data_IF_359838090954
#
_entry.id   IF_359838090954
#
_cell.length_a   1.000
_cell.length_b   1.000
_cell.length_c   1.000
_cell.angle_alpha   90.00
_cell.angle_beta   90.00
_cell.angle_gamma   90.00
#
_symmetry.space_group_name_H-M   'P 1'
#
loop_
_entity.id
_entity.type
_entity.pdbx_description
1 polymer ?
#
# COMPACT_ATOMS: atom_id res chain seq x y z
N UNK A 1 27.93 16.73 13.67
CA UNK A 1 27.99 15.90 13.01
C UNK A 1 26.13 15.82 13.03
N UNK A 2 25.88 16.42 11.49
CA UNK A 2 24.31 16.71 11.25
C UNK A 2 23.51 15.83 11.62
N UNK A 3 22.40 16.19 11.62
CA UNK A 3 20.77 15.72 11.64
C UNK A 3 20.45 15.29 10.41
N UNK A 4 20.65 14.39 9.83
CA UNK A 4 20.58 14.38 8.34
C UNK A 4 18.96 14.48 8.17
N UNK A 5 18.17 15.51 7.68
CA UNK A 5 17.24 15.89 7.46
C UNK A 5 16.34 14.87 6.66
N UNK A 6 15.98 13.51 6.75
CA UNK A 6 15.19 12.95 6.16
C UNK A 6 14.42 13.52 4.94
N UNK A 7 15.22 13.17 3.45
CA UNK A 7 14.35 14.40 2.67
C UNK A 7 12.95 13.84 2.63
N UNK A 8 11.85 14.69 2.21
CA UNK A 8 10.67 14.67 2.37
C UNK A 8 10.46 13.82 1.05
N UNK A 9 10.26 12.53 1.03
CA UNK A 9 9.92 11.99 -0.17
C UNK A 9 8.62 12.11 -0.39
N UNK A 10 8.20 12.80 -1.70
CA UNK A 10 7.09 12.76 -2.91
C UNK A 10 6.22 12.16 -3.72
N UNK A 11 4.72 12.15 -3.01
CA UNK A 11 4.60 10.73 -3.72
C UNK A 11 3.05 11.04 -4.88
N UNK A 12 3.58 10.73 -6.55
CA UNK A 12 2.85 11.19 -6.88
C UNK A 12 2.18 10.36 -7.96
N UNK A 13 1.29 10.50 -8.31
CA UNK A 13 0.75 9.55 -9.57
C UNK A 13 0.15 9.95 -11.14
N UNK A 14 0.32 9.30 -11.58
CA UNK A 14 0.21 9.51 -13.33
C UNK A 14 -1.26 8.37 -13.84
N UNK A 15 -2.28 8.95 -14.25
CA UNK A 15 -3.16 8.44 -14.99
C UNK A 15 -2.61 8.30 -16.48
N UNK A 16 -2.72 6.62 -17.49
CA UNK A 16 -2.40 6.41 -18.32
C UNK A 16 -2.87 5.37 -18.62
N UNK A 17 -2.83 5.04 -20.55
CA UNK A 17 -3.71 4.10 -20.57
C UNK A 17 -3.33 2.68 -20.16
N UNK A 18 -4.19 1.40 -19.59
CA UNK A 18 -3.49 0.63 -19.49
C UNK A 18 -2.91 -0.67 -19.74
N UNK A 19 -2.66 -0.63 -21.17
CA UNK A 19 -1.73 -1.42 -21.92
C UNK A 19 -0.46 -0.59 -21.89
N UNK A 20 -0.32 0.67 -21.80
CA UNK A 20 0.64 0.98 -22.14
C UNK A 20 1.83 1.95 -20.88
N UNK A 21 0.86 1.80 -19.16
CA UNK A 21 1.07 1.89 -18.27
C UNK A 21 2.88 1.34 -18.18
N UNK A 22 3.32 -0.31 -18.71
CA UNK A 22 4.28 -0.69 -18.25
C UNK A 22 5.40 -0.01 -19.48
N UNK A 23 5.09 0.08 -20.48
CA UNK A 23 6.34 0.98 -21.55
C UNK A 23 6.87 2.39 -20.86
N UNK A 24 5.49 2.87 -20.33
CA UNK A 24 5.18 4.46 -19.86
C UNK A 24 6.30 4.54 -18.29
N UNK A 25 6.07 3.06 -17.90
CA UNK A 25 6.47 3.18 -16.46
C UNK A 25 8.40 2.95 -16.51
N UNK A 26 8.56 2.21 -17.40
CA UNK A 26 10.02 2.05 -18.32
C UNK A 26 10.88 3.43 -18.43
N UNK A 27 9.82 3.62 -19.57
CA UNK A 27 10.48 5.36 -19.91
C UNK A 27 11.09 6.46 -18.48
N UNK A 28 9.82 6.15 -17.83
CA UNK A 28 10.02 7.53 -16.39
C UNK A 28 11.63 6.44 -15.52
N UNK A 29 11.90 5.02 -15.53
CA UNK A 29 12.90 4.73 -14.92
C UNK A 29 14.19 4.78 -15.70
N UNK A 30 13.83 4.50 -16.82
CA UNK A 30 15.07 5.10 -17.72
C UNK A 30 15.83 6.56 -17.59
N UNK A 31 14.50 7.37 -17.07
CA UNK A 31 15.09 8.80 -16.92
C UNK A 31 15.50 8.97 -15.56
N UNK A 32 15.65 7.84 -14.30
CA UNK A 32 16.11 8.22 -13.32
C UNK A 32 14.91 8.54 -12.39
N UNK A 33 13.84 8.35 -13.10
CA UNK A 33 12.00 8.46 -11.69
C UNK A 33 11.84 7.33 -10.82
N UNK A 34 12.23 7.40 -9.62
CA UNK A 34 11.82 6.12 -9.44
C UNK A 34 9.73 5.88 -9.15
N UNK A 35 9.58 4.83 -10.56
CA UNK A 35 8.31 4.66 -10.85
C UNK A 35 7.64 3.08 -10.54
N UNK A 36 6.65 2.58 -10.61
CA UNK A 36 6.39 1.60 -10.32
C UNK A 36 5.18 1.89 -10.49
N UNK A 37 4.92 0.31 -10.83
CA UNK A 37 3.37 0.19 -11.01
C UNK A 37 2.93 -0.45 -9.67
N UNK A 38 1.88 -0.12 -9.07
CA UNK A 38 1.02 -1.25 -8.09
C UNK A 38 0.51 -2.59 -8.14
N UNK A 39 1.42 -3.62 -7.54
CA UNK A 39 0.84 -4.55 -8.12
C UNK A 39 0.50 -5.60 -6.68
N UNK A 40 -0.37 -6.14 -6.70
CA UNK A 40 -0.70 -7.53 -6.00
C UNK A 40 -0.48 -8.74 -6.49
N UNK A 41 -0.04 -9.84 -5.31
CA UNK A 41 -0.11 -10.83 -5.15
C UNK A 41 -1.75 -11.69 -5.17
N UNK A 42 -2.38 -12.17 -5.75
CA UNK A 42 -3.59 -13.18 -5.85
C UNK A 42 -3.19 -14.28 -6.41
N UNK A 43 -3.47 -15.57 -5.53
CA UNK A 43 -4.38 -16.76 -5.92
C UNK A 43 -4.89 -17.13 -7.17
N UNK A 44 -4.53 -17.56 -8.14
CA UNK A 44 -5.29 -18.35 -9.66
C UNK A 44 -4.97 -19.79 -9.29
N UNK A 45 -6.31 -19.84 -9.36
CA UNK A 45 -6.86 -21.04 -9.01
C UNK A 45 -6.64 -22.45 -10.78
N UNK A 46 -6.19 -21.78 -11.93
CA UNK A 46 -6.33 -22.43 -13.35
C UNK A 46 -4.17 -22.82 -12.53
N UNK A 47 -3.62 -22.21 -12.50
CA UNK A 47 -2.32 -22.45 -12.22
C UNK A 47 -1.77 -23.43 -10.54
N UNK A 48 -2.83 -23.22 -10.15
CA UNK A 48 -2.84 -23.59 -8.69
C UNK A 48 -1.86 -22.60 -7.65
N UNK A 49 -1.88 -21.76 -8.35
CA UNK A 49 -0.10 -20.53 -7.40
C UNK A 49 -0.52 -19.20 -7.29
N UNK A 50 0.46 -19.13 -6.89
CA UNK A 50 0.46 -17.12 -6.65
C UNK A 50 0.95 -16.92 -8.12
N UNK A 51 0.37 -15.19 -8.54
CA UNK A 51 0.62 -14.29 -9.33
C UNK A 51 0.33 -13.11 -9.07
N UNK A 52 0.71 -11.95 -9.83
CA UNK A 52 0.65 -10.78 -9.57
C UNK A 52 -0.31 -10.38 -10.56
N UNK A 53 -1.25 -9.25 -9.92
CA UNK A 53 -1.75 -8.21 -10.88
C UNK A 53 -1.49 -6.70 -10.47
N UNK A 54 -2.16 -5.71 -11.36
CA UNK A 54 -2.43 -4.88 -11.03
C UNK A 54 -3.49 -4.32 -9.90
N UNK A 55 -2.73 -3.30 -8.88
CA UNK A 55 -4.04 -2.99 -7.98
C UNK A 55 -4.81 -1.87 -8.83
N UNK A 56 -4.39 -1.21 -9.53
CA UNK A 56 -4.78 0.09 -10.37
C UNK A 56 -4.48 0.19 -11.80
N UNK A 57 -5.57 -0.55 -12.41
CA UNK A 57 -4.64 -0.47 -13.67
C UNK A 57 -5.22 0.81 -14.32
N UNK A 58 -3.87 1.34 -15.22
CA UNK A 58 -4.09 2.83 -15.85
C UNK A 58 -3.10 3.71 -14.69
N UNK A 59 -2.68 3.10 -13.56
CA UNK A 59 -2.07 4.44 -12.64
C UNK A 59 -0.34 3.58 -12.71
N UNK A 60 0.87 4.25 -12.57
CA UNK A 60 1.36 4.68 -11.83
C UNK A 60 1.93 5.77 -11.16
N UNK A 61 2.58 4.86 -9.87
CA UNK A 61 2.75 5.60 -8.81
C UNK A 61 4.72 6.21 -8.70
N UNK A 62 4.64 7.42 -8.42
CA UNK A 62 6.23 7.55 -8.51
C UNK A 62 6.54 8.26 -7.24
N UNK A 63 7.89 7.63 -7.16
CA UNK A 63 7.94 8.62 -5.37
C UNK A 63 9.62 9.37 -5.96
N UNK A 64 9.29 10.48 -5.52
CA UNK A 64 10.71 11.37 -5.68
C UNK A 64 11.02 12.63 -5.10
N UNK A 65 12.25 13.47 -4.84
CA UNK A 65 12.55 14.42 -3.70
C UNK A 65 11.64 15.71 -5.11
N UNK A 66 11.31 15.57 -5.81
CA UNK A 66 11.21 16.77 -6.38
C UNK A 66 9.86 17.40 -5.93
N UNK A 67 10.20 18.82 -5.83
CA UNK A 67 8.78 19.26 -5.71
C UNK A 67 7.58 19.57 -7.02
N UNK A 68 6.54 20.00 -6.38
CA UNK A 68 5.61 19.60 -7.59
C UNK A 68 5.87 20.10 -9.16
N UNK A 69 5.99 21.81 -9.05
CA UNK A 69 6.97 22.20 -9.91
C UNK A 69 8.26 22.01 -10.92
N UNK A 70 9.00 20.72 -10.13
CA UNK A 70 10.10 20.20 -10.87
C UNK A 70 9.60 19.21 -11.27
N UNK A 71 8.67 18.36 -10.47
CA UNK A 71 8.04 16.40 -11.30
C UNK A 71 6.88 17.24 -12.08
N UNK A 72 6.74 18.59 -12.10
CA UNK A 72 5.76 19.20 -13.52
C UNK A 72 6.41 19.39 -14.43
N UNK A 73 7.39 19.73 -14.59
CA UNK A 73 8.38 19.68 -15.85
C UNK A 73 8.95 18.80 -16.46
N UNK A 74 9.17 17.75 -15.27
CA UNK A 74 9.88 16.44 -16.03
C UNK A 74 8.64 15.66 -16.26
N UNK A 75 7.71 16.00 -15.93
CA UNK A 75 6.52 15.20 -16.57
C UNK A 75 5.90 16.25 -18.18
N UNK A 76 6.47 16.99 -18.22
CA UNK A 76 6.00 17.90 -19.46
C UNK A 76 6.97 17.21 -20.67
N UNK A 77 8.48 17.42 -20.22
CA UNK A 77 9.37 17.14 -20.68
C UNK A 77 9.46 15.26 -21.64
N UNK A 78 8.67 14.64 -20.38
CA UNK A 78 8.80 13.41 -21.20
C UNK A 78 7.54 13.05 -21.80
N UNK A 79 6.33 13.93 -21.82
CA UNK A 79 5.21 14.17 -22.94
C UNK A 79 5.08 13.99 -23.84
N UNK A 80 6.03 13.95 -25.03
CA UNK A 80 6.12 13.47 -25.94
C UNK A 80 6.69 11.94 -26.81
N UNK A 81 7.72 10.86 -25.47
CA UNK A 81 8.13 9.85 -25.26
C UNK A 81 6.83 9.04 -24.92
N UNK A 82 6.05 9.44 -23.76
CA UNK A 82 5.30 8.57 -22.97
C UNK A 82 3.25 8.76 -24.06
N UNK A 83 4.03 8.23 -25.05
CA UNK A 83 2.57 8.03 -25.87
C UNK A 83 1.27 6.85 -25.06
N UNK A 84 0.28 7.76 -24.45
CA UNK A 84 -0.75 7.19 -23.63
C UNK A 84 -0.51 7.70 -22.04
N UNK A 85 0.18 8.46 -21.85
CA UNK A 85 -0.28 9.68 -20.93
C UNK A 85 -1.08 9.92 -21.20
N UNK A 86 -2.40 10.30 -19.52
CA UNK A 86 -3.36 10.99 -20.11
C UNK A 86 -3.49 12.18 -18.99
N UNK A 87 -2.98 12.20 -17.79
CA UNK A 87 -2.76 13.08 -16.60
C UNK A 87 -2.06 12.72 -15.71
N UNK A 88 -1.22 13.65 -15.05
CA UNK A 88 -1.05 13.50 -13.56
C UNK A 88 -2.15 13.64 -12.68
N UNK A 89 -2.28 13.37 -11.40
CA UNK A 89 -3.11 13.28 -10.54
C UNK A 89 -3.27 14.03 -9.62
N UNK A 90 -4.17 16.05 -9.30
CA UNK A 90 -3.18 16.80 -8.38
C UNK A 90 -4.94 17.50 -8.01
N UNK A 91 -4.68 18.09 -6.87
CA UNK A 91 -5.19 18.58 -6.28
C UNK A 91 -5.47 19.80 -5.75
N UNK A 92 -5.84 21.22 -6.16
CA UNK A 92 -5.94 22.58 -6.25
C UNK A 92 -3.88 22.71 -6.51
N UNK A 93 -3.38 22.17 -7.28
CA UNK A 93 -1.73 22.11 -7.77
C UNK A 93 -0.92 21.26 -6.57
N UNK A 94 -1.29 20.70 -5.66
CA UNK A 94 -0.54 19.64 -5.08
C UNK A 94 -0.73 18.33 -5.46
N UNK A 95 0.17 17.51 -4.65
CA UNK A 95 -0.06 15.82 -5.35
C UNK A 95 -1.32 15.78 -4.27
N UNK A 96 -2.02 14.89 -5.47
CA UNK A 96 -3.34 14.01 -5.20
C UNK A 96 -3.26 12.97 -4.28
N UNK A 97 -2.19 12.71 -3.55
CA UNK A 97 -2.07 11.65 -2.90
C UNK A 97 -2.12 12.29 -1.23
N UNK A 98 -3.16 11.66 -0.43
CA UNK A 98 -3.23 11.94 0.93
C UNK A 98 -2.18 11.94 1.79
N UNK A 99 -1.57 12.34 2.84
CA UNK A 99 -0.96 11.45 3.73
C UNK A 99 -0.61 10.08 4.10
N UNK A 100 -2.65 10.06 4.16
CA UNK A 100 -2.55 8.92 5.26
C UNK A 100 -2.55 7.63 4.11
N UNK A 101 -2.98 7.89 2.33
CA UNK A 101 -2.84 7.11 1.74
C UNK A 101 -1.72 6.69 1.38
N UNK A 102 -0.32 7.51 1.30
CA UNK A 102 0.95 7.24 1.36
C UNK A 102 1.59 5.87 2.19
N UNK A 103 0.90 6.92 3.80
CA UNK A 103 1.62 5.53 4.65
C UNK A 103 0.74 4.56 4.68
N UNK A 104 -0.78 3.92 4.22
CA UNK A 104 -1.38 3.04 3.61
C UNK A 104 -0.59 2.36 2.78
N UNK A 105 0.04 2.80 1.97
CA UNK A 105 1.29 2.38 0.74
C UNK A 105 2.39 1.75 1.13
N UNK A 106 2.63 2.49 2.18
CA UNK A 106 4.00 2.72 2.55
C UNK A 106 4.50 1.36 3.48
N UNK A 107 3.22 0.90 4.36
CA UNK A 107 3.13 -0.30 4.55
C UNK A 107 2.74 -1.28 3.83
N UNK A 108 1.79 -1.24 3.12
CA UNK A 108 0.99 -2.13 2.22
C UNK A 108 2.03 -3.33 1.25
N UNK A 109 2.88 -2.07 0.67
CA UNK A 109 3.56 -2.40 -0.77
C UNK A 109 5.14 -2.53 -0.37
N UNK A 110 6.09 -3.28 -0.97
CA UNK A 110 7.68 -3.61 -0.48
C UNK A 110 7.91 -2.41 -1.26
N UNK A 111 9.05 -2.22 -1.24
CA UNK A 111 10.29 -1.81 -2.36
C UNK A 111 10.15 -1.20 -3.93
N UNK A 112 9.35 -2.67 -4.44
CA UNK A 112 9.00 -2.63 -5.89
C UNK A 112 7.94 -2.36 -6.02
N UNK A 113 7.09 -2.23 -5.38
CA UNK A 113 5.89 -1.33 -5.33
C UNK A 113 4.54 -3.10 -5.22
N UNK A 114 5.25 -4.04 -4.58
CA UNK A 114 3.99 -5.16 -4.68
C UNK A 114 3.47 -5.36 -3.52
N UNK A 115 2.50 -5.98 -3.01
CA UNK A 115 1.46 -6.04 -1.58
C UNK A 115 1.80 -7.98 -1.89
N UNK A 116 2.26 -7.59 -1.03
CA UNK A 116 3.01 -9.44 -1.06
C UNK A 116 1.53 -10.33 -0.38
N UNK A 117 1.64 -11.68 -0.91
CA UNK A 117 0.26 -12.58 -0.33
C UNK A 117 0.46 -11.97 1.28
N UNK A 118 -0.80 -12.14 1.73
CA UNK A 118 -0.50 -12.54 3.50
C UNK A 118 -1.22 -13.88 3.88
N UNK A 119 -0.81 -14.13 5.79
CA UNK A 119 -1.63 -15.13 5.52
C UNK A 119 -1.96 -15.09 7.35
N UNK A 120 -2.81 -16.12 7.40
CA UNK A 120 -3.23 -16.03 8.56
C UNK A 120 -4.56 -17.10 9.00
N UNK A 121 -5.21 -16.84 9.93
CA UNK A 121 -6.49 -17.62 10.23
C UNK A 121 -7.63 -16.83 11.07
N UNK A 122 -8.93 -17.53 10.87
CA UNK A 122 -10.18 -16.74 11.78
C UNK A 122 -9.95 -16.92 12.91
N UNK A 123 -10.22 -16.22 13.71
CA UNK A 123 -10.62 -16.18 15.64
C UNK A 123 -11.90 -15.48 15.70
N UNK A 124 -12.17 -16.49 16.47
CA UNK A 124 -14.19 -16.03 17.07
C UNK A 124 -14.05 -14.71 18.29
N UNK A 125 -14.65 -13.59 17.68
CA UNK A 125 -14.50 -12.90 18.57
C UNK A 125 -15.71 -12.85 19.98
N UNK A 126 -15.28 -12.10 21.05
CA UNK A 126 -16.64 -12.21 21.82
C UNK A 126 -17.95 -11.57 21.58
N UNK A 127 -18.19 -10.63 20.43
CA UNK A 127 -19.27 -10.26 19.38
C UNK A 127 -20.00 -11.35 18.75
N UNK A 128 -19.21 -12.55 18.41
CA UNK A 128 -19.53 -13.78 17.94
C UNK A 128 -19.21 -13.33 16.13
N UNK A 129 -18.47 -12.25 15.85
CA UNK A 129 -18.03 -12.23 14.96
C UNK A 129 -16.49 -12.91 14.27
N UNK A 130 -16.18 -13.54 12.91
CA UNK A 130 -14.86 -14.04 12.72
C UNK A 130 -13.99 -13.04 12.39
N UNK A 131 -13.08 -12.54 13.08
CA UNK A 131 -11.44 -11.97 12.71
C UNK A 131 -10.49 -12.55 12.57
N UNK A 132 -9.89 -11.96 11.08
CA UNK A 132 -8.72 -12.27 10.92
C UNK A 132 -7.79 -12.12 11.47
N UNK A 133 -6.63 -12.87 12.28
CA UNK A 133 -5.55 -12.57 12.62
C UNK A 133 -4.35 -12.77 11.25
N UNK A 134 -3.56 -12.24 11.24
CA UNK A 134 -2.22 -12.63 10.58
C UNK A 134 -1.02 -12.85 10.89
N UNK A 135 -0.27 -13.67 10.19
CA UNK A 135 0.60 -14.53 11.20
C UNK A 135 2.12 -13.90 10.16
N UNK A 136 1.65 -13.61 8.94
CA UNK A 136 3.10 -13.18 7.63
C UNK A 136 2.29 -12.19 7.09
N UNK A 137 2.69 -11.66 6.49
CA UNK A 137 2.43 -10.55 5.35
C UNK A 137 2.03 -9.33 5.85
N UNK A 138 2.23 -7.88 4.70
CA UNK A 138 1.72 -6.75 5.14
C UNK A 138 0.38 -6.72 5.76
N UNK A 139 -0.74 -7.14 5.42
CA UNK A 139 -2.10 -7.04 6.19
C UNK A 139 -1.97 -7.15 7.63
N UNK A 140 -0.94 -7.63 8.62
CA UNK A 140 -0.25 -7.40 10.12
C UNK A 140 -0.57 -5.65 10.33
N UNK A 141 -0.26 -5.01 9.51
CA UNK A 141 -0.40 -3.42 9.94
C UNK A 141 -1.66 -3.13 9.63
N UNK A 142 -2.77 -4.35 9.66
CA UNK A 142 -4.08 -3.69 8.87
C UNK A 142 -5.28 -3.98 9.52
N UNK A 143 -4.82 -5.49 10.64
CA UNK A 143 -5.84 -6.69 10.93
C UNK A 143 -7.99 -5.58 11.22
N UNK A 144 -7.46 -5.12 11.81
CA UNK A 144 -8.61 -4.01 12.36
C UNK A 144 -9.44 -3.08 11.25
N UNK A 145 -8.73 -2.97 9.82
CA UNK A 145 -9.57 -2.90 8.66
C UNK A 145 -10.01 -3.41 7.92
N UNK A 146 -9.64 -4.91 7.99
CA UNK A 146 -10.19 -5.75 6.92
C UNK A 146 -11.87 -5.94 7.01
N UNK A 147 -12.26 -5.11 5.96
CA UNK A 147 -13.79 -5.64 6.28
C UNK A 147 -14.43 -6.69 6.01
N UNK A 148 -13.74 -7.47 4.74
CA UNK A 148 -14.36 -8.94 4.28
C UNK A 148 -13.15 -9.60 4.21
N UNK A 149 -13.28 -10.96 4.18
CA UNK A 149 -12.16 -12.02 3.69
C UNK A 149 -12.99 -12.87 2.85
N UNK A 150 -12.61 -13.20 1.48
CA UNK A 150 -13.00 -14.00 0.31
C UNK A 150 -11.92 -14.96 0.68
N UNK A 151 -12.42 -16.55 1.26
CA UNK A 151 -11.86 -17.38 1.46
C UNK A 151 -11.12 -18.34 -0.04
N UNK A 152 -12.04 -18.26 -0.64
CA UNK A 152 -12.50 -18.65 -1.87
C UNK A 152 -11.71 -18.20 -3.17
N UNK A 153 -11.73 -16.79 -3.14
CA UNK A 153 -10.28 -16.31 -3.74
C UNK A 153 -9.34 -15.93 -3.19
N UNK A 154 -8.99 -16.06 -2.08
CA UNK A 154 -8.07 -15.73 -1.08
C UNK A 154 -7.38 -14.50 -0.93
N UNK A 155 -8.25 -13.50 -0.63
CA UNK A 155 -8.34 -12.08 -0.55
C UNK A 155 -8.83 -11.56 0.33
N UNK A 156 -8.51 -10.59 0.84
CA UNK A 156 -8.98 -9.58 2.16
C UNK A 156 -9.73 -8.02 1.13
N UNK A 157 -10.57 -7.52 1.79
CA UNK A 157 -11.04 -6.37 1.33
C UNK A 157 -10.68 -5.18 2.57
N UNK A 158 -10.40 -4.26 2.36
CA UNK A 158 -9.96 -3.10 3.04
C UNK A 158 -11.18 -2.29 3.16
N UNK A 159 -11.31 -1.35 4.56
CA UNK A 159 -12.17 0.01 5.11
C UNK A 159 -11.81 1.16 4.21
N UNK A 160 -10.60 1.17 3.57
CA UNK A 160 -9.55 1.85 2.80
C UNK A 160 -10.09 2.07 1.27
N UNK A 161 -10.24 2.96 0.72
CA UNK A 161 -10.50 3.27 -0.78
C UNK A 161 -9.69 4.60 -1.09
N UNK A 162 -9.39 4.29 -2.21
CA UNK A 162 -8.27 5.05 -3.07
C UNK A 162 -8.72 5.60 -4.55
N UNK A 163 -9.13 6.45 -4.31
CA UNK A 163 -9.56 6.89 -5.78
C UNK A 163 -11.67 6.32 -6.15
N UNK A 164 -12.03 6.42 -4.87
CA UNK A 164 -13.26 5.83 -4.86
C UNK A 164 -13.42 4.30 -5.14
N UNK A 165 -12.23 3.88 -4.75
CA UNK A 165 -11.91 2.21 -5.28
C UNK A 165 -11.62 1.46 -3.87
N UNK A 166 -12.23 0.41 -4.00
CA UNK A 166 -11.88 -0.07 -2.34
C UNK A 166 -10.38 -0.67 -2.80
N UNK A 167 -10.16 -1.07 -2.12
CA UNK A 167 -8.69 -1.56 -2.01
C UNK A 167 -8.91 -3.29 -1.01
N UNK A 168 -8.12 -4.16 -2.31
CA UNK A 168 -8.19 -5.46 -2.39
C UNK A 168 -6.52 -6.02 -1.70
N UNK A 169 -6.13 -6.81 -1.07
CA UNK A 169 -5.11 -7.31 -1.08
C UNK A 169 -5.13 -9.50 -0.92
N UNK A 170 -4.22 -9.70 -1.28
CA UNK A 170 -4.04 -11.06 -1.16
C UNK A 170 -4.06 -11.83 0.29
N UNK A 171 -5.25 -12.91 0.86
CA UNK A 171 -5.13 -12.75 1.95
C UNK A 171 -5.26 -14.50 2.08
N UNK A 172 -4.60 -15.51 2.53
CA UNK A 172 -4.41 -16.81 2.63
C UNK A 172 -5.19 -16.90 3.91
N UNK A 173 -6.20 -17.83 4.35
CA UNK A 173 -6.27 -18.61 5.85
C UNK A 173 -5.88 -19.43 5.97
N UNK A 174 -5.31 -19.51 6.60
CA UNK A 174 -5.13 -21.18 7.09
C UNK A 174 -5.69 -21.79 7.69
N UNK A 175 -5.99 -23.12 8.20
CA UNK A 175 -6.52 -23.91 9.40
C UNK A 175 -5.53 -23.27 10.49
N UNK A 176 -6.15 -22.94 11.67
CA UNK A 176 -5.26 -22.20 12.56
C UNK A 176 -4.28 -23.96 13.30
N UNK A 177 -2.85 -23.64 12.86
CA UNK A 177 -1.73 -24.63 13.99
C UNK A 177 -2.48 -24.43 15.36
N UNK A 178 -2.27 -25.49 15.67
CA UNK A 178 -2.24 -26.00 17.35
C UNK A 178 -1.78 -24.68 17.82
N UNK A 179 -2.47 -23.84 18.43
CA UNK A 179 -1.83 -22.50 19.10
C UNK A 179 -0.71 -22.66 19.38
N UNK A 180 0.34 -21.71 18.61
CA UNK A 180 1.89 -21.26 19.36
C UNK A 180 1.56 -20.01 19.89
N UNK A 181 1.89 -19.68 21.16
CA UNK A 181 2.02 -19.17 22.36
C UNK A 181 2.91 -17.53 22.26
N UNK A 182 2.02 -16.10 21.92
CA UNK A 182 2.62 -14.99 21.64
C UNK A 182 3.82 -14.40 22.98
N UNK A 183 4.27 -14.36 23.23
CA UNK A 183 5.42 -13.66 24.13
C UNK A 183 4.64 -12.05 24.50
N UNK A 184 4.51 -12.43 25.59
CA UNK A 184 3.96 -11.05 26.64
C UNK A 184 4.87 -9.74 26.59
N UNK A 185 4.23 -8.56 26.40
CA UNK A 185 4.53 -7.52 26.86
C UNK A 185 5.34 -6.13 26.08
N UNK A 186 4.34 -5.12 25.87
CA UNK A 186 5.17 -3.98 25.41
C UNK A 186 4.47 -2.96 26.25
N UNK A 187 4.79 -2.31 27.13
CA UNK A 187 4.49 -0.89 28.13
C UNK A 187 4.19 0.32 26.82
N UNK A 188 3.30 1.16 27.67
CA UNK A 188 2.77 2.42 27.01
C UNK A 188 3.71 3.67 27.22
N UNK A 189 4.24 4.14 27.00
CA UNK A 189 4.38 5.71 26.82
C UNK A 189 4.66 6.72 25.65
N UNK A 190 4.41 7.94 26.33
CA UNK A 190 3.28 8.92 25.63
C UNK A 190 3.60 9.85 24.21
N UNK A 191 3.13 9.54 23.46
CA UNK A 191 2.45 10.61 22.33
C UNK A 191 2.74 10.87 21.02
N UNK A 192 1.10 10.72 20.46
CA UNK A 192 1.74 11.21 18.77
C UNK A 192 0.53 10.74 18.17
N UNK A 193 -0.93 10.68 18.33
CA UNK A 193 -1.65 10.63 17.93
C UNK A 193 -2.55 11.49 16.56
N UNK A 194 -2.62 10.82 15.47
CA UNK A 194 -3.27 11.63 13.93
C UNK A 194 -4.49 10.97 14.08
N UNK A 195 -5.53 12.14 13.76
CA UNK A 195 -7.20 11.95 13.60
C UNK A 195 -6.89 12.09 11.85
N UNK A 196 -7.59 10.82 11.24
CA UNK A 196 -8.31 10.55 10.28
C UNK A 196 -9.50 11.76 9.88
N UNK A 197 -9.62 11.85 8.59
CA UNK A 197 -10.96 12.64 8.09
C UNK A 197 -11.95 11.35 8.26
N UNK A 198 -11.90 10.47 8.75
CA UNK A 198 -13.10 9.44 9.19
C UNK A 198 -13.25 9.21 10.73
N UNK A 199 -12.45 10.04 11.71
CA UNK A 199 -12.48 10.25 12.94
C UNK A 199 -11.75 8.87 13.29
N UNK A 200 -10.80 8.35 12.70
CA UNK A 200 -9.95 7.26 13.17
C UNK A 200 -8.36 7.59 13.59
N UNK A 201 -8.21 7.19 14.79
CA UNK A 201 -6.91 7.41 15.24
C UNK A 201 -5.91 6.64 15.24
N UNK A 202 -4.83 6.71 13.96
CA UNK A 202 -3.73 6.05 14.20
C UNK A 202 -2.88 6.47 15.11
N UNK A 203 -1.87 5.75 16.33
CA UNK A 203 -1.44 5.04 16.95
C UNK A 203 -0.30 4.77 16.17
N UNK A 204 0.68 6.10 16.16
CA UNK A 204 2.05 5.98 15.18
C UNK A 204 3.04 5.32 15.88
N UNK A 205 2.89 5.55 17.47
CA UNK A 205 4.29 5.04 18.44
C UNK A 205 4.05 3.56 18.44
N UNK A 206 2.58 2.90 18.36
CA UNK A 206 1.90 1.60 18.08
C UNK A 206 3.00 0.66 17.07
N UNK A 207 2.96 1.74 15.89
CA UNK A 207 3.43 1.40 14.79
C UNK A 207 4.99 1.22 14.82
N UNK A 208 5.52 2.21 15.48
CA UNK A 208 7.12 2.00 15.21
C UNK A 208 7.34 1.16 15.96
N UNK A 209 7.00 0.94 17.14
CA UNK A 209 7.20 -0.15 18.37
C UNK A 209 7.16 -1.60 17.88
N UNK A 210 6.06 -1.86 16.67
CA UNK A 210 6.38 -3.28 16.24
C UNK A 210 7.74 -2.97 14.80
N UNK A 211 8.05 -2.10 14.50
CA UNK A 211 9.25 -2.43 13.44
C UNK A 211 10.60 -2.27 14.25
N UNK A 212 10.91 -2.46 15.39
CA UNK A 212 11.89 -2.39 15.90
C UNK A 212 11.93 -3.67 16.43
N UNK A 213 11.66 -4.37 16.78
CA UNK A 213 11.04 -6.15 16.82
C UNK A 213 11.82 -7.14 15.74
N UNK A 214 12.04 -6.17 14.43
CA UNK A 214 12.57 -7.31 13.23
C UNK A 214 14.31 -6.70 12.63
#
# INVERSE_FOLDING_TARGET
MGVTKAMEENWYILFVQSERQSRICDILCEEGVNAFLPMMEYYRRDMKGITRKPMFPGYIFVRTELVQKEFDNLVEALRGRCWGFIKQLKDAGAAAMRAEEIEFFRFLLDESGLARMSYGYLRKQENGRDKAVITEGPLQYFEDRIVKVDRHNRCAWMDFAFMGRKVQAGLTIENAPGKPVCPKEAVCGEGGSVVLADGFELNIEELKSKMNQL
#
